data_IF_249069124987
#
_entry.id   IF_249069124987
#
_cell.length_a   1.000
_cell.length_b   1.000
_cell.length_c   1.000
_cell.angle_alpha   90.00
_cell.angle_beta   90.00
_cell.angle_gamma   90.00
#
_symmetry.space_group_name_H-M   'P 1'
#
loop_
_entity.id
_entity.type
_entity.pdbx_description
1 polymer ?
#
# COMPACT_ATOMS: atom_id res chain seq x y z
N UNK A 1 -39.38 -34.63 45.96
CA UNK A 1 -38.16 -34.86 45.28
C UNK A 1 -37.91 -34.04 43.98
N UNK A 2 -38.32 -33.12 43.94
CA UNK A 2 -38.17 -32.28 42.59
C UNK A 2 -37.22 -30.89 42.50
N UNK A 3 -36.34 -30.74 43.36
CA UNK A 3 -35.20 -29.42 43.51
C UNK A 3 -33.61 -29.53 43.32
N UNK A 4 -33.55 -31.03 42.96
CA UNK A 4 -31.91 -31.10 42.55
C UNK A 4 -31.39 -31.11 40.96
N UNK A 5 -32.36 -30.82 39.83
CA UNK A 5 -31.99 -30.48 38.70
C UNK A 5 -31.87 -29.44 38.49
N UNK A 6 -32.11 -28.08 39.37
CA UNK A 6 -31.81 -26.80 38.83
C UNK A 6 -30.48 -26.30 38.95
N UNK A 7 -29.60 -26.56 39.99
CA UNK A 7 -28.37 -26.16 40.33
C UNK A 7 -27.49 -27.34 39.61
N UNK A 8 -27.97 -28.33 39.33
CA UNK A 8 -26.99 -29.31 38.21
C UNK A 8 -26.40 -28.87 36.82
N UNK A 9 -28.06 -28.35 36.35
CA UNK A 9 -27.50 -27.39 35.14
C UNK A 9 -26.99 -25.90 35.45
N UNK A 10 -27.11 -25.59 36.28
CA UNK A 10 -26.22 -24.67 36.50
C UNK A 10 -24.85 -24.62 36.38
N UNK A 11 -24.19 -25.47 36.90
CA UNK A 11 -22.85 -25.83 37.33
C UNK A 11 -22.32 -26.24 35.67
N UNK A 12 -23.26 -27.31 35.35
CA UNK A 12 -22.85 -27.48 33.78
C UNK A 12 -22.97 -26.50 33.05
N UNK A 13 -23.57 -25.78 33.08
CA UNK A 13 -23.20 -24.84 31.75
C UNK A 13 -22.61 -23.63 32.71
N UNK A 14 -22.00 -23.25 33.50
CA UNK A 14 -20.75 -22.60 34.24
C UNK A 14 -19.33 -23.03 33.60
N UNK A 15 -19.51 -24.45 34.06
CA UNK A 15 -18.13 -25.73 33.52
C UNK A 15 -18.20 -25.47 31.88
N UNK A 16 -19.13 -25.54 31.02
CA UNK A 16 -19.27 -25.75 29.63
C UNK A 16 -18.40 -24.25 28.93
N UNK A 17 -19.57 -23.48 29.64
CA UNK A 17 -19.03 -21.65 29.73
C UNK A 17 -17.51 -21.41 29.76
N UNK A 18 -16.74 -21.99 30.84
CA UNK A 18 -15.49 -21.66 31.14
C UNK A 18 -14.78 -22.81 30.48
N UNK A 19 -14.94 -23.84 29.84
CA UNK A 19 -14.48 -24.28 29.10
C UNK A 19 -14.15 -24.04 27.59
N UNK A 20 -15.37 -23.15 26.82
CA UNK A 20 -15.27 -22.62 25.90
C UNK A 20 -14.62 -21.14 25.96
N UNK A 21 -14.18 -20.96 27.11
CA UNK A 21 -13.26 -19.63 27.33
C UNK A 21 -12.12 -20.33 26.70
N UNK A 22 -11.43 -21.28 27.55
CA UNK A 22 -9.91 -21.70 27.96
C UNK A 22 -10.12 -22.33 26.37
N UNK A 23 -11.08 -22.83 25.94
CA UNK A 23 -10.28 -23.64 24.55
C UNK A 23 -10.47 -22.31 23.29
N UNK A 24 -11.24 -21.21 23.72
CA UNK A 24 -10.72 -19.47 22.54
C UNK A 24 -9.68 -19.39 22.69
N UNK A 25 -9.21 -19.00 24.48
CA UNK A 25 -8.35 -18.31 24.58
C UNK A 25 -7.11 -19.11 23.88
N UNK A 26 -6.52 -20.82 24.32
CA UNK A 26 -5.59 -21.73 23.32
C UNK A 26 -5.83 -21.61 22.17
N UNK A 27 -7.11 -21.59 21.47
CA UNK A 27 -7.26 -21.30 19.63
C UNK A 27 -6.68 -19.89 19.57
N UNK A 28 -6.85 -19.14 20.04
CA UNK A 28 -6.56 -17.38 19.91
C UNK A 28 -4.79 -17.42 20.05
N UNK A 29 -4.54 -18.04 21.41
CA UNK A 29 -3.06 -18.30 21.54
C UNK A 29 -2.42 -18.98 20.19
N UNK A 30 -2.46 -19.75 19.57
CA UNK A 30 -1.92 -20.63 18.74
C UNK A 30 -2.34 -19.62 16.71
N UNK A 31 -3.30 -18.92 17.04
CA UNK A 31 -3.70 -18.02 16.04
C UNK A 31 -2.39 -17.14 16.14
N UNK A 32 -2.09 -16.46 17.10
CA UNK A 32 -1.17 -15.24 17.53
C UNK A 32 -0.10 -15.63 17.23
N UNK A 33 0.60 -16.75 17.08
CA UNK A 33 2.27 -17.79 17.16
C UNK A 33 1.97 -17.81 15.70
N UNK A 34 1.01 -18.52 15.21
CA UNK A 34 0.84 -18.74 13.74
C UNK A 34 1.16 -17.23 12.79
N UNK A 35 -0.06 -16.58 13.38
CA UNK A 35 0.15 -15.03 12.49
C UNK A 35 1.46 -14.55 12.83
N UNK A 36 2.08 -14.84 13.86
CA UNK A 36 3.91 -14.28 14.50
C UNK A 36 4.60 -14.65 13.17
N UNK A 37 4.48 -16.50 12.77
CA UNK A 37 5.08 -17.13 11.87
C UNK A 37 5.08 -16.65 10.41
N UNK A 38 3.97 -16.88 9.79
CA UNK A 38 3.78 -16.39 8.99
C UNK A 38 4.11 -14.69 8.06
N UNK A 39 3.96 -13.84 9.21
CA UNK A 39 4.68 -12.82 8.95
C UNK A 39 5.73 -12.12 9.15
N UNK A 40 6.73 -13.14 9.52
CA UNK A 40 7.88 -13.39 9.71
C UNK A 40 8.46 -13.91 8.60
N UNK A 41 7.96 -14.96 8.18
CA UNK A 41 7.84 -15.32 6.57
C UNK A 41 7.80 -14.55 5.50
N UNK A 42 6.79 -13.56 4.98
CA UNK A 42 5.97 -12.99 4.41
C UNK A 42 7.22 -12.37 3.25
N UNK A 43 7.35 -12.76 2.40
CA UNK A 43 8.07 -12.06 1.27
C UNK A 43 7.48 -10.69 0.44
N UNK A 44 5.93 -10.64 0.80
CA UNK A 44 4.94 -9.40 0.17
C UNK A 44 4.91 -9.55 -1.25
N UNK A 45 4.48 -11.00 -1.60
CA UNK A 45 4.28 -11.36 -2.82
C UNK A 45 2.69 -11.13 -3.07
N UNK A 46 2.11 -10.83 -4.28
CA UNK A 46 0.58 -10.57 -4.19
C UNK A 46 0.12 -12.25 -4.09
N UNK A 47 -1.37 -12.71 -3.78
CA UNK A 47 -1.47 -14.21 -3.30
C UNK A 47 -2.74 -14.12 -4.47
N UNK A 48 -2.22 -14.12 -6.15
CA UNK A 48 -3.02 -14.08 -6.94
C UNK A 48 -2.78 -15.51 -8.22
N UNK A 49 -4.04 -16.20 -8.30
CA UNK A 49 -5.34 -15.75 -8.06
C UNK A 49 -5.61 -15.43 -6.80
N UNK A 50 -6.70 -14.73 -6.35
CA UNK A 50 -7.25 -14.78 -5.17
C UNK A 50 -7.98 -16.42 -5.01
N UNK A 51 -7.77 -17.11 -3.84
CA UNK A 51 -8.53 -18.28 -4.24
C UNK A 51 -9.58 -17.97 -3.80
N UNK A 52 -11.09 -18.68 -4.43
CA UNK A 52 -12.25 -18.35 -4.08
C UNK A 52 -12.96 -18.85 -2.59
N UNK A 53 -12.15 -19.11 -2.05
CA UNK A 53 -12.55 -19.50 -0.30
C UNK A 53 -12.26 -18.37 0.72
N UNK A 54 -11.20 -17.05 0.21
CA UNK A 54 -11.46 -16.03 1.09
C UNK A 54 -11.43 -14.89 0.57
N UNK A 55 -12.94 -15.02 -1.06
CA UNK A 55 -13.52 -14.11 -0.99
C UNK A 55 -15.38 -14.59 -0.11
N UNK A 56 -15.36 -15.75 -0.34
CA UNK A 56 -16.36 -16.37 0.57
C UNK A 56 -15.89 -15.93 2.22
N UNK A 57 -14.74 -16.40 2.85
CA UNK A 57 -14.93 -15.50 3.83
C UNK A 57 -14.77 -13.89 4.04
N UNK A 58 -14.77 -13.65 3.18
CA UNK A 58 -15.11 -12.01 3.12
C UNK A 58 -16.62 -11.69 3.30
N UNK A 59 -16.91 -12.24 2.11
CA UNK A 59 -18.40 -11.85 1.66
C UNK A 59 -19.55 -12.65 3.08
N UNK A 60 -18.77 -13.69 4.01
CA UNK A 60 -19.43 -14.18 5.14
C UNK A 60 -19.17 -13.05 6.27
N UNK A 61 -18.07 -12.38 6.34
CA UNK A 61 -17.88 -11.42 7.65
C UNK A 61 -18.61 -10.03 7.11
N UNK A 62 -19.10 -9.43 5.71
CA UNK A 62 -19.99 -8.53 5.31
C UNK A 62 -21.54 -8.91 5.42
N UNK A 63 -21.51 -10.23 4.94
CA UNK A 63 -22.92 -10.27 5.27
C UNK A 63 -23.71 -10.46 6.62
N UNK A 64 -22.72 -10.98 7.76
CA UNK A 64 -23.18 -10.82 9.43
C UNK A 64 -23.54 -9.58 10.03
N UNK A 65 -22.19 -8.35 9.05
CA UNK A 65 -22.25 -6.85 9.57
C UNK A 65 -23.50 -6.53 9.27
N UNK A 66 -24.40 -6.81 7.70
CA UNK A 66 -25.74 -6.40 7.54
C UNK A 66 -26.70 -6.56 8.40
N UNK A 67 -26.41 -7.84 9.26
CA UNK A 67 -27.67 -8.02 9.84
C UNK A 67 -29.18 -8.41 9.42
N UNK A 68 -28.45 -9.79 8.20
CA UNK A 68 -30.12 -10.29 7.89
C UNK A 68 -30.75 -11.10 8.94
N UNK A 69 -31.49 -10.01 9.68
CA UNK A 69 -32.82 -11.16 10.11
C UNK A 69 -33.48 -11.65 8.76
N UNK A 70 -33.65 -12.73 9.25
CA UNK A 70 -34.08 -13.85 8.37
C UNK A 70 -35.39 -13.77 7.49
N UNK A 71 -35.08 -12.98 6.23
CA UNK A 71 -36.85 -13.47 5.13
C UNK A 71 -36.45 -14.32 4.58
N UNK A 72 -37.44 -15.94 5.06
CA UNK A 72 -37.36 -16.93 4.64
C UNK A 72 -37.87 -17.23 3.02
N UNK A 73 -38.13 -15.79 2.49
CA UNK A 73 -38.91 -15.45 1.42
C UNK A 73 -38.39 -14.98 0.33
N UNK A 74 -37.23 -14.76 -0.09
CA UNK A 74 -36.55 -14.25 -1.47
C UNK A 74 -35.84 -14.79 -2.05
N UNK A 75 -36.41 -15.16 -3.05
CA UNK A 75 -35.35 -15.95 -4.07
C UNK A 75 -33.73 -16.17 -4.39
N UNK A 76 -33.17 -17.34 -3.94
CA UNK A 76 -32.07 -17.83 -3.71
C UNK A 76 -31.68 -17.71 -5.10
N UNK A 77 -31.71 -17.58 -6.04
CA UNK A 77 -31.57 -17.46 -7.41
C UNK A 77 -31.26 -16.25 -8.34
N UNK A 78 -29.87 -15.26 -7.82
CA UNK A 78 -29.74 -14.32 -9.08
C UNK A 78 -28.14 -13.73 -8.20
N UNK A 79 -27.56 -14.69 -7.51
CA UNK A 79 -26.17 -13.66 -7.35
C UNK A 79 -25.00 -14.68 -7.17
N UNK A 80 -25.37 -15.74 -8.04
CA UNK A 80 -24.13 -16.57 -7.66
C UNK A 80 -23.51 -16.54 -9.33
N UNK A 81 -22.50 -16.63 -10.03
CA UNK A 81 -21.72 -17.26 -11.33
C UNK A 81 -21.55 -15.46 -12.49
N UNK A 82 -20.88 -14.88 -11.74
CA UNK A 82 -20.17 -13.93 -12.41
C UNK A 82 -18.61 -15.22 -12.47
N UNK A 83 -18.07 -15.89 -13.50
CA UNK A 83 -16.47 -16.37 -13.21
C UNK A 83 -15.94 -16.26 -12.26
N UNK A 84 -15.80 -16.57 -10.96
CA UNK A 84 -15.20 -16.72 -9.73
C UNK A 84 -14.33 -17.21 -9.86
N UNK A 85 -13.56 -17.71 -11.48
CA UNK A 85 -12.52 -18.55 -11.33
C UNK A 85 -10.96 -17.52 -11.91
N UNK A 86 -10.25 -17.20 -10.43
CA UNK A 86 -9.00 -16.32 -10.78
C UNK A 86 -9.09 -15.01 -10.33
N UNK A 87 -10.13 -14.36 -9.21
CA UNK A 87 -9.78 -13.00 -9.12
C UNK A 87 -8.51 -12.65 -9.11
N UNK A 88 -7.87 -11.23 -9.00
CA UNK A 88 -6.42 -11.06 -8.87
C UNK A 88 -6.79 -10.42 -7.12
N UNK A 89 -7.76 -9.92 -7.11
CA UNK A 89 -8.18 -9.22 -5.29
C UNK A 89 -9.38 -9.69 -5.07
N UNK A 90 -9.47 -9.64 -3.86
CA UNK A 90 -10.39 -9.61 -2.72
C UNK A 90 -11.63 -8.41 -3.28
N UNK A 91 -12.74 -8.73 -3.26
CA UNK A 91 -13.32 -7.81 -3.74
C UNK A 91 -14.81 -7.19 -2.74
N UNK A 92 -14.72 -6.12 -2.43
CA UNK A 92 -15.94 -5.72 -0.84
C UNK A 92 -16.65 -5.55 -1.36
N UNK A 93 -17.96 -6.41 -1.01
CA UNK A 93 -19.50 -6.49 -1.47
C UNK A 93 -19.93 -4.84 -1.69
N UNK A 94 -19.81 -4.66 -0.09
CA UNK A 94 -20.75 -3.20 -0.41
C UNK A 94 -20.31 -2.15 -0.71
N UNK A 95 -19.22 -2.07 -1.18
CA UNK A 95 -18.49 -0.63 -1.63
C UNK A 95 -17.56 -1.09 -3.31
N UNK A 96 -17.78 -2.69 -3.75
CA UNK A 96 -16.82 -3.04 -4.96
C UNK A 96 -15.54 -2.52 -5.04
N UNK A 97 -14.93 -1.93 -3.98
CA UNK A 97 -13.17 -1.84 -3.34
C UNK A 97 -12.64 -3.01 -3.66
N UNK A 98 -10.91 -3.41 -4.59
CA UNK A 98 -10.42 -4.25 -4.57
C UNK A 98 -9.22 -4.31 -3.94
N UNK A 99 -9.09 -5.05 -3.38
CA UNK A 99 -7.56 -5.50 -2.68
C UNK A 99 -7.01 -6.13 -3.05
N UNK A 100 -5.59 -6.10 -3.45
CA UNK A 100 -4.78 -7.26 -3.40
C UNK A 100 -4.23 -7.67 -1.91
N UNK A 101 -4.50 -8.84 -2.09
CA UNK A 101 -3.80 -9.65 -0.55
C UNK A 101 -2.48 -10.43 -0.27
N UNK A 102 -1.70 -10.33 0.24
CA UNK A 102 -0.77 -11.10 0.30
C UNK A 102 -1.07 -12.49 1.42
N UNK A 103 -0.25 -13.69 1.43
CA UNK A 103 -0.80 -14.72 1.88
C UNK A 103 -0.68 -14.44 3.74
N UNK A 104 -0.04 -13.40 4.06
CA UNK A 104 -0.17 -12.93 5.72
C UNK A 104 -1.67 -12.45 5.68
N UNK A 105 -1.89 -11.96 5.04
CA UNK A 105 -3.52 -11.23 5.03
C UNK A 105 -4.27 -12.04 4.96
N UNK A 106 -4.49 -13.47 3.68
CA UNK A 106 -4.99 -14.02 3.69
C UNK A 106 -5.59 -14.86 5.13
N UNK A 107 -4.54 -15.52 5.56
CA UNK A 107 -4.18 -16.28 7.04
C UNK A 107 -5.08 -15.44 8.13
N UNK A 108 -4.74 -13.96 7.95
CA UNK A 108 -5.19 -13.55 9.12
C UNK A 108 -6.99 -13.74 8.64
N UNK A 109 -7.26 -13.13 8.18
CA UNK A 109 -8.84 -12.84 7.52
C UNK A 109 -9.65 -13.84 8.00
N UNK A 110 -8.92 -15.32 7.45
CA UNK A 110 -9.55 -16.48 8.20
C UNK A 110 -9.46 -16.80 9.56
N UNK A 111 -8.64 -16.23 10.75
CA UNK A 111 -8.37 -15.97 12.24
C UNK A 111 -9.79 -15.22 12.72
N UNK A 112 -9.75 -14.46 11.97
CA UNK A 112 -10.71 -12.77 12.53
C UNK A 112 -11.85 -13.85 12.19
N UNK A 113 -12.71 -14.18 10.74
CA UNK A 113 -13.84 -14.88 10.57
C UNK A 113 -13.86 -15.79 11.79
N UNK A 114 -13.02 -16.55 12.11
CA UNK A 114 -13.32 -17.90 13.02
C UNK A 114 -13.65 -17.44 14.35
N UNK A 115 -13.12 -16.30 15.09
CA UNK A 115 -12.95 -15.21 15.99
C UNK A 115 -14.67 -14.83 15.55
N UNK A 116 -15.34 -14.65 14.74
CA UNK A 116 -16.70 -13.73 14.66
C UNK A 116 -17.79 -15.40 14.26
N UNK A 117 -17.29 -15.94 13.93
CA UNK A 117 -18.06 -17.67 13.97
C UNK A 117 -17.95 -18.26 15.12
N UNK A 118 -17.49 -18.26 16.25
CA UNK A 118 -17.07 -18.07 17.51
C UNK A 118 -18.00 -17.60 18.65
N UNK A 119 -18.11 -16.57 18.44
CA UNK A 119 -18.75 -15.84 18.85
C UNK A 119 -20.13 -15.44 18.81
N UNK A 120 -20.69 -16.14 17.41
CA UNK A 120 -22.29 -16.39 16.44
C UNK A 120 -22.72 -17.75 17.55
N UNK A 121 -21.71 -18.40 17.48
CA UNK A 121 -21.94 -19.97 17.96
C UNK A 121 -21.74 -20.26 19.52
N UNK A 122 -21.22 -19.23 20.29
CA UNK A 122 -21.31 -18.70 21.66
C UNK A 122 -21.36 -18.01 22.14
N UNK A 123 -22.76 -16.68 22.12
CA UNK A 123 -22.28 -15.68 22.32
C UNK A 123 -21.89 -15.21 23.50
N UNK A 124 -21.88 -15.96 24.63
CA UNK A 124 -21.47 -15.83 26.02
C UNK A 124 -19.43 -15.10 25.48
N UNK A 125 -19.09 -15.45 24.37
CA UNK A 125 -17.51 -15.47 24.11
C UNK A 125 -17.26 -14.33 23.43
N UNK A 126 -18.45 -13.52 22.92
CA UNK A 126 -18.58 -12.44 21.92
C UNK A 126 -17.70 -11.05 23.06
N UNK A 127 -17.68 -10.92 24.06
CA UNK A 127 -16.73 -10.02 24.97
C UNK A 127 -15.42 -10.16 24.14
N UNK A 128 -14.74 -11.45 24.49
CA UNK A 128 -13.60 -11.66 24.78
C UNK A 128 -13.46 -11.81 23.31
N UNK A 129 -13.68 -12.31 21.87
CA UNK A 129 -14.13 -12.38 20.70
C UNK A 129 -13.09 -10.97 20.29
N UNK A 130 -14.19 -9.67 20.73
CA UNK A 130 -13.82 -8.35 20.18
C UNK A 130 -12.81 -8.10 21.14
N UNK A 131 -12.03 -8.53 22.34
CA UNK A 131 -10.91 -8.40 22.73
C UNK A 131 -9.59 -8.80 21.72
N UNK A 132 -9.56 -10.18 21.51
CA UNK A 132 -9.16 -11.00 20.52
C UNK A 132 -8.91 -10.59 19.39
N UNK A 133 -9.91 -10.27 18.96
CA UNK A 133 -10.01 -10.00 17.25
C UNK A 133 -9.12 -8.78 17.19
N UNK A 134 -9.18 -7.88 18.08
CA UNK A 134 -8.58 -6.47 18.00
C UNK A 134 -7.09 -6.14 18.21
N UNK A 135 -7.28 -7.62 19.61
CA UNK A 135 -5.32 -7.85 19.47
C UNK A 135 -4.68 -8.48 18.17
N UNK A 136 -5.23 -9.06 17.18
CA UNK A 136 -4.51 -9.85 16.65
C UNK A 136 -4.66 -8.67 15.27
N UNK A 137 -5.29 -8.10 14.77
CA UNK A 137 -5.10 -6.55 14.44
C UNK A 137 -4.07 -5.83 14.73
N UNK A 138 -4.13 -5.76 16.06
CA UNK A 138 -3.34 -4.73 16.43
C UNK A 138 -1.43 -5.24 16.24
N UNK A 139 -1.56 -6.52 16.66
CA UNK A 139 -0.55 -7.58 16.60
C UNK A 139 -0.23 -7.27 14.70
N UNK A 140 -0.78 -7.95 14.44
CA UNK A 140 -1.15 -7.34 12.22
C UNK A 140 0.19 -6.09 12.21
N UNK A 141 -0.75 -5.29 12.62
CA UNK A 141 -0.08 -3.65 12.21
C UNK A 141 1.64 -3.27 12.89
N UNK A 142 1.55 -3.97 14.18
CA UNK A 142 3.02 -3.66 14.42
C UNK A 142 3.95 -4.67 14.12
N UNK A 143 3.47 -5.67 13.63
CA UNK A 143 4.01 -6.53 12.90
C UNK A 143 4.70 -6.01 11.19
N UNK A 144 3.52 -5.47 10.62
CA UNK A 144 4.15 -4.94 9.18
C UNK A 144 5.27 -3.63 9.37
N UNK A 145 4.98 -3.27 10.57
CA UNK A 145 5.61 -1.69 10.61
C UNK A 145 6.53 -1.99 10.47
N UNK A 146 6.97 -2.79 11.63
CA UNK A 146 8.43 -3.67 11.82
C UNK A 146 9.12 -4.25 10.45
N UNK A 147 8.61 -5.34 9.90
CA UNK A 147 8.92 -5.88 8.52
C UNK A 147 9.12 -4.97 7.40
N UNK A 148 8.29 -4.01 7.32
CA UNK A 148 8.24 -2.93 6.40
C UNK A 148 8.99 -1.96 6.58
N UNK A 149 9.05 -0.68 7.30
CA UNK A 149 9.47 0.30 7.91
C UNK A 149 11.03 0.10 8.79
N UNK A 150 10.72 -1.03 9.69
CA UNK A 150 11.66 -1.14 10.48
C UNK A 150 12.65 -2.05 9.82
N UNK A 151 13.06 -2.67 8.48
CA UNK A 151 13.39 -3.20 7.46
C UNK A 151 13.69 -4.88 8.13
N UNK A 152 12.44 -4.98 8.81
CA UNK A 152 12.67 -6.81 9.56
C UNK A 152 12.56 -7.86 8.80
N UNK A 153 11.78 -7.53 7.83
CA UNK A 153 11.92 -8.94 6.82
C UNK A 153 13.14 -9.09 5.94
N UNK A 154 14.05 -8.28 5.85
CA UNK A 154 15.45 -8.24 5.30
C UNK A 154 16.41 -9.22 6.23
N UNK A 155 15.66 -9.20 7.45
CA UNK A 155 16.83 -10.31 8.19
C UNK A 155 15.83 -11.58 8.86
N UNK A 156 14.41 -11.66 8.47
CA UNK A 156 13.36 -13.01 9.05
C UNK A 156 12.99 -13.57 7.56
N UNK A 157 12.64 -12.92 6.54
CA UNK A 157 12.21 -12.98 5.21
C UNK A 157 13.97 -13.40 4.31
N UNK A 158 14.56 -12.88 4.65
CA UNK A 158 15.65 -12.91 3.59
C UNK A 158 15.58 -12.64 2.43
N UNK A 159 14.64 -11.23 2.75
CA UNK A 159 14.75 -9.71 1.61
C UNK A 159 15.82 -9.21 1.15
N UNK A 160 16.64 -9.37 -0.01
CA UNK A 160 17.85 -7.89 -0.14
C UNK A 160 17.19 -6.78 0.20
N UNK A 161 15.98 -6.29 0.11
CA UNK A 161 15.47 -4.65 -0.17
C UNK A 161 14.47 -4.65 0.15
N UNK A 162 13.90 -3.69 0.73
CA UNK A 162 12.93 -3.58 0.63
C UNK A 162 12.27 -2.57 -0.65
N UNK A 163 11.52 -2.57 -1.26
CA UNK A 163 11.13 -2.51 -2.82
C UNK A 163 9.45 -1.59 -2.67
N UNK A 164 9.57 -0.47 -3.93
CA UNK A 164 7.87 -0.33 -3.71
C UNK A 164 7.27 -0.96 -3.39
N UNK A 165 7.37 -2.06 -4.55
CA UNK A 165 6.01 -3.08 -4.58
C UNK A 165 5.83 -4.00 -3.14
N UNK A 166 7.02 -3.76 -2.55
CA UNK A 166 6.62 -4.44 -0.68
C UNK A 166 5.54 -3.41 -0.42
N UNK A 167 5.85 -2.09 -0.30
CA UNK A 167 5.37 -1.48 0.17
C UNK A 167 4.11 -1.07 -0.38
N UNK A 168 3.73 -1.04 -1.30
CA UNK A 168 2.63 -0.92 -1.89
C UNK A 168 1.73 -2.40 -1.41
N UNK A 169 1.87 -3.53 -1.42
CA UNK A 169 1.24 -4.42 -0.88
C UNK A 169 1.12 -4.77 0.38
N UNK A 170 2.45 -3.77 0.96
CA UNK A 170 2.43 -3.76 2.89
C UNK A 170 0.96 -2.73 2.70
N UNK A 171 0.83 -1.49 2.19
CA UNK A 171 -0.47 -0.49 2.31
C UNK A 171 -1.71 -1.54 2.03
N UNK A 172 -1.78 -2.05 0.77
CA UNK A 172 -2.70 -2.81 0.60
C UNK A 172 -3.33 -3.43 1.67
N UNK A 173 -2.21 -4.36 1.97
CA UNK A 173 -2.83 -5.28 3.28
C UNK A 173 -3.33 -4.47 3.99
N UNK A 174 -2.83 -2.79 5.02
CA UNK A 174 -2.94 -2.64 5.96
C UNK A 174 -4.53 -1.70 5.83
N UNK A 175 -4.65 -1.68 4.26
CA UNK A 175 -6.22 -1.20 3.81
C UNK A 175 -6.81 -1.86 3.84
N UNK A 176 -6.70 -3.34 3.51
CA UNK A 176 -7.52 -4.73 3.77
C UNK A 176 -8.02 -4.72 5.33
N UNK A 177 -7.38 -4.21 6.32
CA UNK A 177 -7.66 -4.38 7.49
C UNK A 177 -8.28 -3.10 8.26
N UNK A 178 -8.13 -1.55 7.31
CA UNK A 178 -8.92 -0.69 7.68
C UNK A 178 -10.25 -0.79 7.12
N UNK A 179 -10.63 -1.78 6.38
CA UNK A 179 -11.92 -1.54 5.35
C UNK A 179 -12.58 -2.81 6.24
N UNK A 180 -12.10 -4.31 7.03
CA UNK A 180 -11.80 -5.14 7.43
C UNK A 180 -12.54 -4.90 8.86
N UNK A 181 -12.15 -4.15 9.85
CA UNK A 181 -12.27 -3.65 11.22
C UNK A 181 -13.58 -3.59 11.43
N UNK A 182 -14.18 -2.48 10.87
CA UNK A 182 -15.56 -2.01 10.72
C UNK A 182 -16.67 -2.86 10.40
N UNK A 183 -16.51 -3.90 9.90
CA UNK A 183 -17.16 -5.01 9.10
C UNK A 183 -16.96 -5.83 10.70
N UNK A 184 -15.81 -6.80 10.87
CA UNK A 184 -16.32 -7.40 12.12
C UNK A 184 -16.52 -6.13 13.79
N UNK A 185 -16.42 -5.34 13.63
CA UNK A 185 -17.50 -4.65 14.51
C UNK A 185 -18.67 -4.63 14.47
N UNK A 186 -19.55 -4.65 13.84
CA UNK A 186 -20.63 -4.90 12.87
C UNK A 186 -21.03 -5.89 13.46
N UNK A 187 -20.29 -6.68 12.55
CA UNK A 187 -20.70 -8.59 12.83
C UNK A 187 -20.87 -8.91 14.16
N UNK A 188 -19.73 -8.65 14.81
CA UNK A 188 -19.69 -8.57 16.68
C UNK A 188 -21.14 -8.37 17.66
N UNK A 189 -21.01 -6.64 17.02
CA UNK A 189 -22.31 -5.93 17.87
C UNK A 189 -23.80 -6.52 18.35
N UNK A 190 -24.39 -7.88 17.34
CA UNK A 190 -25.27 -8.02 17.71
C UNK A 190 -25.36 -9.32 18.80
N UNK A 191 -23.82 -10.11 19.11
CA UNK A 191 -23.58 -11.04 20.14
C UNK A 191 -23.13 -10.28 21.77
N UNK A 192 -23.13 -8.82 21.82
CA UNK A 192 -22.34 -8.08 22.74
C UNK A 192 -24.10 -7.81 23.75
N UNK A 193 -23.71 -7.25 24.77
CA UNK A 193 -24.49 -7.11 26.20
C UNK A 193 -24.67 -4.90 25.68
N UNK A 194 -26.00 -5.02 25.62
CA UNK A 194 -26.19 -3.84 25.54
C UNK A 194 -25.37 -2.67 26.52
N UNK A 195 -25.18 -2.87 27.76
CA UNK A 195 -24.34 -1.93 28.45
C UNK A 195 -23.27 -1.83 28.33
N UNK A 196 -22.57 -2.89 27.09
CA UNK A 196 -20.87 -2.53 27.94
C UNK A 196 -20.66 -2.91 25.93
N UNK A 197 -21.57 -2.73 24.87
CA UNK A 197 -21.54 -2.69 23.70
C UNK A 197 -20.80 -1.87 22.87
N UNK A 198 -20.88 -0.48 23.30
CA UNK A 198 -20.09 0.48 22.86
C UNK A 198 -19.04 0.82 23.33
N UNK A 199 -18.24 0.48 24.59
CA UNK A 199 -17.42 0.12 25.13
C UNK A 199 -16.00 -0.86 24.52
N UNK A 200 -16.17 -2.19 24.24
CA UNK A 200 -16.11 -2.92 23.72
C UNK A 200 -15.73 -2.33 22.09
N UNK A 201 -16.85 -2.29 21.30
CA UNK A 201 -16.49 -1.80 20.02
C UNK A 201 -15.45 -0.47 19.95
N UNK A 202 -15.34 0.30 20.96
CA UNK A 202 -14.35 1.48 20.49
C UNK A 202 -13.11 0.99 20.57
N UNK A 203 -12.36 -0.60 20.73
CA UNK A 203 -11.10 -1.20 20.35
C UNK A 203 -11.25 -1.24 18.99
N UNK A 204 -11.88 -1.02 18.15
CA UNK A 204 -12.03 -1.27 16.56
C UNK A 204 -11.98 0.01 16.23
N UNK A 205 -12.47 1.00 16.42
CA UNK A 205 -11.90 2.37 16.36
C UNK A 205 -10.57 2.66 16.62
N UNK A 206 -10.25 2.62 17.55
CA UNK A 206 -8.50 3.02 17.99
C UNK A 206 -7.88 1.92 17.02
N UNK A 207 -8.26 1.24 16.85
CA UNK A 207 -7.72 -0.36 15.45
C UNK A 207 -7.22 0.28 14.34
N UNK A 208 -8.70 0.71 13.86
CA UNK A 208 -8.75 2.17 12.93
C UNK A 208 -7.98 2.70 12.35
N UNK A 209 -7.95 3.83 13.16
CA UNK A 209 -7.21 4.75 13.58
C UNK A 209 -5.39 4.65 13.68
N UNK A 210 -4.99 3.30 14.00
CA UNK A 210 -3.40 2.93 14.24
C UNK A 210 -3.29 2.34 13.23
N UNK A 211 -3.96 1.83 12.33
CA UNK A 211 -4.27 1.22 10.83
C UNK A 211 -3.55 2.42 9.73
N UNK A 212 -4.77 3.71 10.25
CA UNK A 212 -4.41 4.93 9.34
C UNK A 212 -3.34 5.28 9.60
N UNK A 213 -2.99 5.65 11.11
CA UNK A 213 -1.60 6.13 11.12
C UNK A 213 -0.50 5.28 10.35
N UNK A 214 -0.62 4.44 10.22
CA UNK A 214 0.39 3.18 9.66
C UNK A 214 0.25 3.76 8.13
N UNK A 215 -1.09 3.20 7.73
CA UNK A 215 -1.00 3.90 6.36
C UNK A 215 0.07 5.54 5.44
N UNK A 216 -0.69 5.93 6.71
CA UNK A 216 0.07 7.31 6.40
C UNK A 216 1.81 6.99 6.43
N UNK A 217 2.46 6.55 7.50
CA UNK A 217 3.84 6.33 7.70
C UNK A 217 4.12 5.28 5.87
N UNK A 218 3.81 4.38 5.66
CA UNK A 218 3.95 3.62 4.40
C UNK A 218 3.80 5.02 3.38
N UNK A 219 2.77 5.43 2.84
CA UNK A 219 3.17 6.41 2.31
C UNK A 219 4.47 7.35 2.03
N UNK A 220 4.39 8.17 3.12
CA UNK A 220 5.66 8.90 3.13
C UNK A 220 6.40 8.52 2.72
N UNK A 221 6.84 6.79 3.43
CA UNK A 221 7.92 5.93 2.94
C UNK A 221 8.35 5.85 1.36
N UNK A 222 6.93 5.71 0.86
CA UNK A 222 6.77 5.33 -0.38
C UNK A 222 7.22 6.47 -1.27
N UNK A 223 6.95 7.65 -0.76
CA UNK A 223 7.14 9.22 -1.72
C UNK A 223 8.86 9.43 -1.24
N UNK A 224 8.80 9.14 -0.22
CA UNK A 224 10.60 9.24 0.31
C UNK A 224 11.35 8.51 -0.89
N UNK A 225 11.18 7.05 -1.17
CA UNK A 225 11.75 6.19 -2.00
C UNK A 225 11.74 6.72 -3.48
N UNK A 226 10.85 7.36 -3.57
CA UNK A 226 10.33 8.11 -5.06
C UNK A 226 11.57 9.44 -5.05
N UNK A 227 10.85 10.54 -4.22
CA UNK A 227 11.71 11.51 -4.19
C UNK A 227 13.77 10.92 -4.05
N UNK A 228 14.21 10.42 -3.49
CA UNK A 228 15.33 10.38 -3.36
C UNK A 228 15.74 10.09 -4.73
N UNK A 229 15.46 8.83 -5.65
CA UNK A 229 15.21 8.49 -6.94
C UNK A 229 15.05 9.75 -7.63
N UNK A 230 14.59 10.55 -7.23
CA UNK A 230 14.22 11.85 -8.31
C UNK A 230 15.57 12.79 -8.02
N UNK A 231 15.59 12.66 -7.29
CA UNK A 231 16.66 13.64 -6.58
C UNK A 231 18.34 13.00 -7.14
N UNK A 232 18.06 11.86 -6.85
CA UNK A 232 19.52 11.21 -7.78
C UNK A 232 19.19 11.94 -9.39
N UNK A 233 18.50 11.76 -10.21
CA UNK A 233 18.35 11.70 -11.51
C UNK A 233 18.77 13.15 -11.52
N UNK A 234 17.53 14.21 -10.65
CA UNK A 234 17.99 15.77 -11.09
C UNK A 234 19.20 16.70 -10.80
N UNK A 235 20.10 15.86 -10.02
CA UNK A 235 21.73 16.00 -10.01
C UNK A 235 22.28 16.32 -10.91
N UNK A 236 21.65 15.19 -12.16
CA UNK A 236 22.73 15.32 -13.46
C UNK A 236 22.39 16.15 -14.46
N UNK A 237 20.71 17.15 -13.97
CA UNK A 237 20.31 17.89 -14.83
C UNK A 237 21.16 19.25 -15.37
N UNK A 238 22.20 19.97 -14.09
CA UNK A 238 22.82 20.74 -14.64
C UNK A 238 24.00 20.68 -15.79
N UNK A 239 24.66 19.04 -15.81
CA UNK A 239 25.77 18.84 -16.64
C UNK A 239 25.15 18.65 -18.00
N UNK A 240 23.61 17.96 -18.41
CA UNK A 240 23.24 18.07 -19.39
C UNK A 240 22.76 19.14 -19.65
N UNK A 241 22.44 20.46 -18.86
CA UNK A 241 21.79 21.55 -19.25
C UNK A 241 22.99 22.07 -19.81
N UNK A 242 23.79 22.45 -18.93
CA UNK A 242 25.40 23.27 -19.40
C UNK A 242 25.97 22.89 -21.41
N UNK A 243 26.20 21.36 -20.79
CA UNK A 243 26.71 20.46 -22.44
C UNK A 243 25.83 21.02 -23.59
N UNK A 244 24.76 21.18 -23.58
CA UNK A 244 23.29 21.47 -24.49
C UNK A 244 23.69 22.83 -25.01
N UNK A 245 24.01 23.78 -24.21
CA UNK A 245 24.05 25.17 -23.66
C UNK A 245 25.36 25.47 -24.41
N UNK A 246 26.18 24.97 -24.65
CA UNK A 246 27.58 25.16 -25.23
C UNK A 246 27.91 24.36 -26.56
N UNK A 247 27.48 23.07 -26.71
CA UNK A 247 26.96 22.49 -27.81
C UNK A 247 26.32 23.27 -28.94
N UNK A 248 25.32 23.93 -28.53
CA UNK A 248 23.99 24.43 -29.56
C UNK A 248 24.86 26.08 -29.91
N UNK A 249 25.47 26.36 -29.16
CA UNK A 249 26.56 27.49 -28.99
C UNK A 249 28.17 27.27 -29.78
N UNK A 250 28.53 26.56 -29.62
CA UNK A 250 29.45 25.97 -30.61
C UNK A 250 29.28 25.82 -31.64
N UNK A 251 28.09 24.88 -32.10
CA UNK A 251 27.55 25.29 -33.70
C UNK A 251 27.42 26.53 -34.49
N UNK A 252 26.62 27.81 -33.40
CA UNK A 252 26.53 28.31 -33.60
C UNK A 252 27.53 29.68 -33.93
N UNK A 253 28.80 29.30 -33.25
CA UNK A 253 30.21 29.94 -33.49
C UNK A 253 31.17 29.92 -34.46
N UNK A 254 31.02 28.34 -34.54
CA UNK A 254 31.26 27.72 -36.27
C UNK A 254 31.33 28.24 -37.05
N UNK A 255 29.78 28.64 -37.23
CA UNK A 255 28.52 29.52 -38.54
C UNK A 255 29.24 30.62 -39.11
N UNK A 256 30.10 31.68 -38.03
CA UNK A 256 30.92 32.98 -37.75
C UNK A 256 31.87 32.99 -38.49
N UNK A 257 33.12 31.95 -38.53
CA UNK A 257 34.11 32.10 -38.94
C UNK A 257 34.75 31.73 -40.11
N UNK A 258 34.72 32.43 -41.45
CA UNK A 258 35.00 32.23 -42.20
C UNK A 258 35.07 31.51 -43.65
N UNK A 259 34.18 31.87 -44.79
CA UNK A 259 34.39 31.63 -46.12
C UNK A 259 33.79 32.29 -47.17
N UNK A 260 34.13 33.06 -47.62
CA UNK A 260 34.19 33.98 -49.03
C UNK A 260 34.53 32.87 -50.24
N UNK A 261 33.79 32.73 -51.13
CA UNK A 261 34.13 32.32 -52.09
C UNK A 261 34.00 30.90 -53.05
N UNK A 262 32.59 30.69 -53.51
CA UNK A 262 32.66 29.89 -54.83
C UNK A 262 32.82 28.38 -55.04
N UNK A 263 31.72 27.62 -54.51
CA UNK A 263 31.68 26.42 -56.11
C UNK A 263 30.89 25.52 -55.96
N UNK A 264 30.27 25.36 -56.78
CA UNK A 264 28.84 24.64 -56.59
C UNK A 264 29.16 22.89 -56.59
N UNK A 265 28.35 22.77 -55.34
CA UNK A 265 28.90 21.08 -55.16
C UNK A 265 27.65 20.81 -54.34
N UNK A 266 26.64 19.97 -54.67
CA UNK A 266 25.91 19.14 -54.52
C UNK A 266 26.63 18.12 -53.27
N UNK A 267 26.55 18.73 -51.78
CA UNK A 267 26.58 18.09 -50.45
C UNK A 267 24.85 17.53 -50.09
N UNK A 268 24.51 16.56 -49.63
CA UNK A 268 23.06 16.68 -48.83
C UNK A 268 23.60 17.46 -47.08
N UNK A 269 22.19 18.06 -47.31
CA UNK A 269 21.57 18.60 -45.63
C UNK A 269 21.31 17.54 -45.24
N UNK A 270 21.93 16.41 -44.51
CA UNK A 270 21.37 15.86 -43.36
C UNK A 270 22.48 16.09 -42.37
N UNK A 271 21.52 16.49 -41.52
CA UNK A 271 22.59 16.89 -40.05
C UNK A 271 21.53 17.83 -39.43
N UNK A 272 20.39 18.38 -39.46
CA UNK A 272 19.84 19.20 -38.71
C UNK A 272 18.69 18.84 -37.90
N UNK A 273 18.25 17.59 -38.24
CA UNK A 273 16.86 16.65 -37.23
C UNK A 273 17.25 16.15 -36.25
N UNK A 274 18.23 15.63 -35.73
CA UNK A 274 18.65 15.12 -34.93
C UNK A 274 18.11 16.15 -33.13
N UNK A 275 18.30 17.02 -33.45
CA UNK A 275 17.75 17.30 -32.32
C UNK A 275 16.59 17.92 -31.45
N UNK A 276 15.56 17.23 -32.20
CA UNK A 276 14.01 17.04 -31.71
C UNK A 276 13.57 16.32 -30.49
N UNK A 277 14.41 15.36 -30.50
CA UNK A 277 14.39 13.93 -29.38
C UNK A 277 14.58 14.74 -28.01
N UNK A 278 13.56 14.00 -27.02
CA UNK A 278 13.85 14.37 -25.36
C UNK A 278 15.02 13.95 -25.22
N UNK A 279 15.90 14.62 -24.12
CA UNK A 279 17.35 14.35 -23.99
C UNK A 279 17.40 12.77 -23.19
N UNK A 280 18.44 11.93 -23.43
CA UNK A 280 18.72 11.18 -23.25
C UNK A 280 18.77 10.69 -21.24
N UNK A 281 18.41 12.31 -20.53
CA UNK A 281 18.09 12.67 -19.12
C UNK A 281 16.36 12.07 -19.38
N UNK A 282 16.02 12.85 -19.80
CA UNK A 282 14.33 12.74 -19.66
C UNK A 282 13.43 11.34 -20.21
N UNK A 283 14.57 11.06 -20.76
CA UNK A 283 13.95 9.12 -21.06
C UNK A 283 14.26 8.10 -20.37
N UNK A 284 15.45 8.58 -20.17
CA UNK A 284 16.29 7.62 -18.59
C UNK A 284 15.02 7.87 -17.31
N UNK A 285 14.83 8.95 -17.09
CA UNK A 285 13.61 9.64 -16.08
C UNK A 285 12.35 9.24 -16.22
N UNK A 286 12.06 9.40 -17.29
CA UNK A 286 10.27 8.32 -17.92
C UNK A 286 10.33 7.15 -17.95
N UNK A 287 11.44 6.59 -18.07
CA UNK A 287 11.09 5.03 -17.80
C UNK A 287 11.10 4.37 -16.08
N UNK A 288 12.14 5.04 -15.73
CA UNK A 288 11.92 5.27 -14.20
C UNK A 288 10.55 5.56 -13.33
N UNK A 289 10.36 6.49 -13.80
CA UNK A 289 9.00 7.23 -13.64
C UNK A 289 7.81 6.18 -13.95
N UNK A 290 7.93 5.52 -15.08
CA UNK A 290 7.34 4.65 -15.90
C UNK A 290 7.12 3.41 -15.03
N UNK A 291 8.02 2.87 -14.43
CA UNK A 291 8.28 1.32 -13.72
C UNK A 291 7.56 1.40 -12.79
N UNK A 292 7.91 2.57 -11.82
CA UNK A 292 7.54 3.01 -10.36
C UNK A 292 5.94 3.34 -10.83
N UNK A 293 5.65 3.81 -11.80
CA UNK A 293 4.08 4.00 -12.49
C UNK A 293 3.11 2.66 -12.51
N UNK A 294 3.82 1.74 -13.13
CA UNK A 294 3.41 0.01 -13.55
C UNK A 294 3.26 0.04 -11.97
N UNK A 295 4.65 -0.08 -10.87
CA UNK A 295 4.74 -0.50 -9.95
C UNK A 295 3.26 -0.25 -8.61
N UNK A 296 3.00 0.61 -8.99
CA UNK A 296 2.15 1.05 -7.96
C UNK A 296 0.60 1.24 -8.34
N UNK A 297 0.87 2.06 -9.51
CA UNK A 297 -0.84 1.76 -10.34
C UNK A 297 -0.97 0.47 -10.46
N UNK A 298 -0.21 -0.61 -10.68
CA UNK A 298 -0.72 -2.09 -11.00
C UNK A 298 -0.96 -2.53 -9.04
N UNK A 299 -0.58 -2.14 -8.21
CA UNK A 299 -0.90 -3.09 -7.01
C UNK A 299 -1.55 -1.77 -5.84
N UNK A 300 -1.45 -0.89 -6.15
CA UNK A 300 -2.55 0.48 -5.11
C UNK A 300 -3.69 0.78 -5.49
N UNK A 301 -4.70 1.10 -4.94
CA UNK A 301 -6.01 1.41 -5.45
C UNK A 301 -5.82 2.76 -6.36
N UNK A 302 -6.61 3.45 -7.06
CA UNK A 302 -6.19 4.53 -7.87
C UNK A 302 -6.22 5.70 -7.01
N UNK A 303 -6.90 5.54 -6.37
CA UNK A 303 -6.91 7.03 -5.06
C UNK A 303 -5.65 7.05 -4.51
N UNK A 304 -4.76 6.30 -3.88
CA UNK A 304 -3.81 6.02 -3.20
C UNK A 304 -2.20 6.35 -3.99
N UNK A 305 -2.51 5.65 -5.47
CA UNK A 305 -1.80 5.74 -6.05
C UNK A 305 -1.67 7.24 -6.79
N UNK A 306 -2.92 7.80 -7.28
CA UNK A 306 -2.58 9.04 -7.27
C UNK A 306 -2.10 9.78 -6.69
N UNK A 307 -2.23 9.86 -5.22
CA UNK A 307 -2.10 10.72 -3.97
C UNK A 307 -0.40 10.46 -4.07
N UNK A 308 0.06 9.56 -4.15
CA UNK A 308 2.04 9.44 -4.09
C UNK A 308 2.47 9.87 -5.12
N UNK A 309 1.51 9.77 -6.25
CA UNK A 309 2.03 11.02 -7.56
C UNK A 309 2.06 11.82 -7.79
N UNK A 310 1.31 12.43 -7.41
CA UNK A 310 0.62 13.96 -7.18
C UNK A 310 1.75 14.50 -6.38
N UNK A 311 1.94 14.10 -5.30
CA UNK A 311 2.71 14.48 -4.06
C UNK A 311 4.35 14.25 -4.62
N UNK A 312 4.51 13.50 -5.52
CA UNK A 312 6.20 13.03 -6.13
C UNK A 312 6.25 14.12 -7.32
N UNK A 313 5.18 14.37 -7.79
CA UNK A 313 5.47 15.55 -8.91
C UNK A 313 5.88 16.60 -8.60
N UNK A 314 4.95 17.01 -7.40
CA UNK A 314 4.82 18.69 -6.75
C UNK A 314 6.49 18.95 -6.60
N UNK A 315 6.92 17.46 -5.42
CA UNK A 315 8.40 17.99 -5.32
C UNK A 315 9.51 17.75 -6.42
N UNK A 316 9.13 16.89 -7.34
CA UNK A 316 9.90 16.97 -8.27
C UNK A 316 10.19 18.41 -9.22
N UNK A 317 8.68 19.15 -9.36
CA UNK A 317 9.01 20.22 -9.98
C UNK A 317 10.01 21.12 -9.22
N UNK A 318 9.65 21.39 -7.73
CA UNK A 318 10.55 22.36 -6.67
C UNK A 318 11.68 21.85 -7.25
N UNK A 319 12.11 20.66 -7.20
CA UNK A 319 13.47 20.51 -7.35
C UNK A 319 14.15 20.53 -8.78
N UNK A 320 13.46 20.28 -9.62
CA UNK A 320 14.04 20.32 -10.82
C UNK A 320 13.92 22.49 -11.43
N UNK A 321 13.08 22.98 -10.74
CA UNK A 321 13.04 24.24 -10.92
C UNK A 321 14.19 24.95 -10.54
N UNK A 322 14.46 24.34 -9.01
CA UNK A 322 15.72 25.08 -7.86
C UNK A 322 16.87 24.78 -8.79
N UNK A 323 17.41 23.49 -9.27
CA UNK A 323 18.38 23.11 -9.38
C UNK A 323 18.78 23.81 -10.96
N UNK A 324 17.53 23.78 -12.15
CA UNK A 324 18.06 24.91 -12.98
C UNK A 324 18.01 26.29 -12.83
N UNK A 325 17.74 26.93 -11.62
CA UNK A 325 17.73 28.39 -11.63
C UNK A 325 19.21 28.30 -10.54
N UNK A 326 19.97 27.22 -9.91
CA UNK A 326 20.90 27.46 -9.41
C UNK A 326 22.22 27.62 -10.61
N UNK A 327 21.87 26.29 -11.87
CA UNK A 327 22.63 26.29 -12.61
C UNK A 327 22.58 27.54 -13.65
N UNK A 328 21.21 28.15 -13.76
CA UNK A 328 21.63 29.45 -14.64
C UNK A 328 22.23 30.51 -14.15
N UNK A 329 22.00 30.20 -12.25
CA UNK A 329 23.07 31.86 -11.45
C UNK A 329 24.51 31.32 -11.65
N UNK A 330 25.00 30.15 -11.56
CA UNK A 330 26.08 29.61 -11.89
C UNK A 330 26.88 29.88 -12.76
N UNK A 331 26.31 30.11 -13.87
CA UNK A 331 26.54 30.01 -15.07
C UNK A 331 26.70 31.71 -15.66
N UNK A 332 25.87 32.31 -15.01
CA UNK A 332 26.12 33.66 -14.97
C UNK A 332 26.99 34.63 -14.15
N UNK A 333 26.94 33.86 -13.47
CA UNK A 333 28.54 34.26 -12.19
C UNK A 333 29.60 34.15 -12.81
N UNK A 334 29.98 33.35 -13.38
CA UNK A 334 31.22 32.34 -14.58
C UNK A 334 31.54 33.33 -15.06
N UNK A 335 30.32 33.69 -16.31
CA UNK A 335 29.73 35.08 -17.50
C UNK A 335 30.49 36.55 -17.15
N UNK A 336 30.06 36.54 -15.62
CA UNK A 336 30.35 38.14 -15.25
C UNK A 336 31.75 38.56 -14.96
N UNK A 337 32.46 37.09 -14.12
CA UNK A 337 33.88 37.04 -14.22
C UNK A 337 34.72 36.84 -15.32
N UNK A 338 34.37 35.69 -16.05
CA UNK A 338 34.95 36.41 -17.57
C UNK A 338 34.98 37.13 -18.85
N UNK A 339 33.57 38.08 -18.30
CA UNK A 339 33.73 39.67 -18.90
C UNK A 339 34.23 40.81 -18.02
N UNK A 340 34.12 40.48 -16.92
CA UNK A 340 34.95 41.56 -15.95
C UNK A 340 36.48 41.32 -16.11
N UNK A 341 36.79 40.01 -16.36
CA UNK A 341 38.50 40.09 -16.67
C UNK A 341 39.10 40.25 -18.24
N UNK A 342 37.71 40.99 -19.09
CA UNK A 342 38.71 41.38 -20.48
C UNK A 342 38.46 42.84 -20.35
N UNK A 343 38.33 43.86 -19.34
CA UNK A 343 38.38 45.06 -19.29
C UNK A 343 39.80 45.71 -18.35
N UNK A 344 41.08 45.10 -18.45
CA UNK A 344 42.23 45.59 -18.51
C UNK A 344 43.38 44.81 -18.74
N UNK A 345 43.47 45.45 -19.93
CA UNK A 345 44.41 45.00 -21.39
C UNK A 345 44.38 46.01 -21.94
#
# INVERSE_FOLDING_TARGET
>A
ERLGGGRRCLALRATVAARCKDLFAARHAAFAAKLGGVLEAETWTAATPVPPEFQRVLDDVASLAEGNEGDENGDASSRASGDVAGLDALVFPNTGERVVPVGASLALLKMLRDHVAAAAGFPSLAPTAVHKTAELLRVFNSRTSQLVLGAGAMRTAGLRSITAKHLALATESVRLFALVAPLLSASLAPFLPESRRLGLLAEFDRTVADLAKHARELHAKTVGIMRDRLAHHSSRLPTIWCSRVFTERASSAGSSAGKEDDDEGKGEIEDAESAKGPSEFATALGKEIETLRHVVAGTLCARDAAAVFDEVLAHFDECATGTLGDARRSVAKEWRAKMGDRGEG
#
